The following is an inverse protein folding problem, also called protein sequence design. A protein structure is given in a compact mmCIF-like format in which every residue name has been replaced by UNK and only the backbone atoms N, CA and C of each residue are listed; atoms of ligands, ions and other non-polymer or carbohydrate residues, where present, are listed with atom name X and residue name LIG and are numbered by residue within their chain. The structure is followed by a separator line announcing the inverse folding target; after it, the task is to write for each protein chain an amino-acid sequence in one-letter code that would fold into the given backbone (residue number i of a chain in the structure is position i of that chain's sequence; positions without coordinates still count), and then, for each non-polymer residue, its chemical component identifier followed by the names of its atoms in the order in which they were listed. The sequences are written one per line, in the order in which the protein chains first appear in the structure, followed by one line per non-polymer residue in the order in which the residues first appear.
data_IF_260319189310
#
_entry.id   IF_260319189310
#
_cell.length_a   1.000
_cell.length_b   1.000
_cell.length_c   1.000
_cell.angle_alpha   90.00
_cell.angle_beta   90.00
_cell.angle_gamma   90.00
#
_symmetry.space_group_name_H-M   'P 1'
#
loop_
_entity.id
_entity.type
_entity.pdbx_description
1 polymer ?
#
# COMPACT_ATOMS: atom_id res chain seq x y z
N UNK A 1 45.35 25.65 -38.96
CA UNK A 1 44.34 27.20 -38.21
C UNK A 1 43.26 26.79 -39.95
N UNK A 2 42.60 25.62 -39.41
CA UNK A 2 40.82 25.59 -40.07
C UNK A 2 40.51 24.48 -39.46
N UNK A 3 39.29 24.99 -37.97
CA UNK A 3 38.71 24.04 -37.42
C UNK A 3 38.00 22.83 -37.86
N UNK A 4 37.83 21.90 -37.54
CA UNK A 4 36.88 20.59 -37.43
C UNK A 4 36.41 20.64 -36.10
N UNK A 5 35.08 21.33 -35.88
CA UNK A 5 34.32 20.78 -34.41
C UNK A 5 33.07 19.52 -35.14
N UNK A 6 32.39 19.44 -34.31
CA UNK A 6 32.49 18.20 -33.42
C UNK A 6 31.60 17.22 -33.44
N UNK A 7 32.24 16.07 -32.78
CA UNK A 7 31.55 14.72 -32.20
C UNK A 7 31.37 14.76 -31.09
N UNK A 8 29.97 14.25 -30.13
CA UNK A 8 29.40 13.63 -29.03
C UNK A 8 28.19 13.82 -29.00
N UNK A 9 27.61 13.54 -30.07
CA UNK A 9 26.06 12.32 -29.46
C UNK A 9 26.06 11.61 -28.92
N UNK A 10 26.25 11.51 -27.47
CA UNK A 10 25.29 10.58 -26.66
C UNK A 10 24.77 10.91 -25.48
N UNK A 11 23.80 11.41 -25.59
CA UNK A 11 22.42 11.39 -25.42
C UNK A 11 22.27 10.72 -23.64
N UNK A 12 23.16 10.97 -22.96
CA UNK A 12 22.72 10.36 -21.62
C UNK A 12 21.40 10.72 -20.69
N UNK A 13 20.28 9.88 -20.92
CA UNK A 13 18.72 10.26 -20.66
C UNK A 13 19.02 10.66 -18.55
N UNK A 14 19.22 11.84 -18.73
CA UNK A 14 19.32 11.86 -17.03
C UNK A 14 17.82 11.64 -16.43
N UNK A 15 18.08 10.45 -15.66
CA UNK A 15 17.23 9.55 -14.26
C UNK A 15 16.28 11.09 -14.08
N UNK A 16 14.99 11.59 -14.21
CA UNK A 16 14.76 12.42 -13.72
C UNK A 16 13.77 11.98 -12.76
N UNK A 17 14.44 11.51 -11.81
CA UNK A 17 14.19 11.54 -10.23
C UNK A 17 13.17 12.57 -9.87
N UNK A 18 11.98 12.24 -9.96
CA UNK A 18 10.47 13.09 -9.93
C UNK A 18 10.71 13.09 -8.51
N UNK A 19 11.11 13.82 -7.86
CA UNK A 19 10.96 15.06 -6.52
C UNK A 19 9.47 14.49 -6.55
N UNK A 20 8.95 13.51 -6.11
CA UNK A 20 7.13 13.59 -5.67
C UNK A 20 7.05 14.36 -4.49
N UNK A 21 6.74 15.71 -4.55
CA UNK A 21 6.25 16.71 -3.49
C UNK A 21 4.73 17.15 -3.76
N UNK A 22 3.78 16.30 -2.90
CA UNK A 22 3.00 16.64 -2.38
C UNK A 22 2.29 15.28 -1.52
N UNK A 23 2.12 15.97 -0.14
CA UNK A 23 1.27 15.27 0.62
C UNK A 23 -0.28 15.02 0.14
N UNK A 24 -0.67 14.58 -0.94
CA UNK A 24 -1.36 14.75 -1.57
C UNK A 24 -2.25 13.19 -0.21
N UNK A 25 -3.99 13.70 0.04
CA UNK A 25 -4.55 12.42 0.65
C UNK A 25 -5.76 12.34 0.47
N UNK A 26 -6.42 11.26 0.64
CA UNK A 26 -7.56 10.49 0.54
C UNK A 26 -8.23 10.01 1.63
N UNK A 27 -9.40 10.04 1.72
CA UNK A 27 -10.27 9.75 3.16
C UNK A 27 -8.87 10.12 4.18
N UNK A 28 -8.42 11.45 4.50
CA UNK A 28 -7.72 11.56 5.45
C UNK A 28 -6.52 10.93 5.58
N UNK A 29 -5.90 9.94 4.33
CA UNK A 29 -4.69 9.46 5.02
C UNK A 29 -3.67 9.60 3.32
N UNK A 30 -2.33 9.72 3.51
CA UNK A 30 -1.52 9.44 2.36
C UNK A 30 -1.33 8.63 1.43
N UNK A 31 -1.49 9.15 0.33
CA UNK A 31 -1.45 8.40 -0.98
C UNK A 31 -0.09 7.93 -1.46
N UNK A 32 -0.16 7.58 -2.22
CA UNK A 32 0.58 7.06 -3.30
C UNK A 32 0.13 6.57 -5.04
N UNK A 33 0.99 6.37 -6.02
CA UNK A 33 0.69 5.79 -7.04
C UNK A 33 1.67 4.27 -7.27
N UNK A 34 1.19 3.48 -7.68
CA UNK A 34 1.45 1.85 -7.97
C UNK A 34 1.11 1.43 -9.39
N UNK A 35 1.57 1.61 -10.40
CA UNK A 35 1.66 1.76 -11.68
C UNK A 35 0.01 2.00 -12.31
N UNK A 36 -0.45 2.84 -12.00
CA UNK A 36 -1.43 3.30 -12.11
C UNK A 36 -2.83 3.38 -11.27
N UNK A 37 -2.73 2.60 -10.26
CA UNK A 37 -3.49 1.59 -8.78
C UNK A 37 -3.44 3.04 -7.79
N UNK A 38 -4.20 3.77 -7.48
CA UNK A 38 -4.50 4.20 -5.76
C UNK A 38 -3.87 3.41 -5.03
N UNK A 39 -3.01 3.55 -3.96
CA UNK A 39 -2.73 3.23 -2.93
C UNK A 39 -2.76 3.87 -1.79
N UNK A 40 -3.35 3.97 -0.62
CA UNK A 40 -3.56 4.16 0.66
C UNK A 40 -2.90 3.97 1.71
N UNK A 41 -2.12 5.06 2.44
CA UNK A 41 -1.51 4.57 3.41
C UNK A 41 -1.61 4.93 5.05
N UNK A 42 -3.12 4.54 5.26
CA UNK A 42 -3.62 4.52 6.80
C UNK A 42 -2.21 3.46 7.87
N UNK A 43 -1.97 4.41 8.76
CA UNK A 43 -1.79 3.76 10.30
C UNK A 43 -2.22 2.53 10.41
N UNK A 44 -1.68 1.51 11.72
CA UNK A 44 -2.54 0.42 12.37
C UNK A 44 -3.90 1.11 13.12
N UNK A 45 -3.79 2.87 14.16
CA UNK A 45 -5.14 2.88 14.47
C UNK A 45 -6.46 3.49 13.28
N UNK A 46 -6.13 3.82 12.44
CA UNK A 46 -6.99 4.81 11.43
C UNK A 46 -7.34 3.72 10.51
N UNK A 47 -6.66 2.53 10.18
CA UNK A 47 -7.25 1.54 8.65
C UNK A 47 -8.53 1.39 8.82
N UNK A 48 -8.66 0.99 9.99
CA UNK A 48 -11.08 0.51 10.40
C UNK A 48 -11.56 1.30 9.47
N UNK A 49 -11.36 2.76 10.02
CA UNK A 49 -12.25 3.78 9.90
C UNK A 49 -12.07 4.02 8.60
N UNK A 50 -10.83 3.93 7.82
CA UNK A 50 -10.37 3.98 6.23
C UNK A 50 -11.61 2.53 4.90
N UNK A 51 -11.16 1.78 5.77
CA UNK A 51 -12.19 0.40 4.92
C UNK A 51 -13.25 0.97 5.44
N UNK A 52 -13.80 1.58 6.46
CA UNK A 52 -15.18 1.70 7.02
C UNK A 52 -15.71 2.54 5.65
N UNK A 53 -15.22 3.51 5.54
CA UNK A 53 -15.51 4.87 4.83
C UNK A 53 -15.22 4.30 3.17
N UNK A 54 -14.15 3.58 2.87
CA UNK A 54 -14.28 2.74 1.52
C UNK A 54 -15.03 1.54 1.19
N UNK A 55 -16.02 1.11 2.02
CA UNK A 55 -17.04 0.08 1.93
C UNK A 55 -18.16 1.00 2.12
N UNK A 56 -18.31 2.23 2.48
CA UNK A 56 -19.44 2.83 2.61
C UNK A 56 -19.50 3.98 1.30
N UNK A 57 -18.63 3.86 0.52
CA UNK A 57 -18.13 4.40 -0.54
C UNK A 57 -17.66 3.40 -1.84
N UNK A 58 -18.66 2.33 -2.22
CA UNK A 58 -18.46 1.02 -3.06
C UNK A 58 -18.14 0.62 -3.59
N UNK A 59 -16.79 0.50 -2.26
CA UNK A 59 -15.66 -0.86 -2.67
C UNK A 59 -16.49 -1.47 -1.51
N UNK A 60 -17.04 -2.90 -2.84
CA UNK A 60 -17.58 -3.92 -2.07
C UNK A 60 -17.10 -4.86 -1.97
N UNK A 61 -15.90 -5.30 -2.55
CA UNK A 61 -14.96 -6.49 -3.06
C UNK A 61 -13.65 -6.29 -2.26
N UNK A 62 -13.54 -7.40 -1.55
CA UNK A 62 -12.32 -7.72 -1.10
C UNK A 62 -11.54 -8.63 -2.12
N UNK A 63 -10.39 -8.13 -2.71
CA UNK A 63 -9.97 -8.92 -3.89
C UNK A 63 -8.95 -10.39 -3.27
N UNK A 64 -8.38 -9.52 -2.30
CA UNK A 64 -7.06 -9.71 -1.46
C UNK A 64 -6.45 -9.11 -0.41
N UNK A 65 -6.06 -10.22 0.66
CA UNK A 65 -5.30 -9.56 1.76
C UNK A 65 -3.96 -10.44 1.85
N UNK A 66 -2.82 -9.87 2.16
CA UNK A 66 -1.34 -10.17 1.86
C UNK A 66 -0.48 -9.66 2.95
N UNK A 67 0.61 -10.27 3.31
CA UNK A 67 1.83 -9.27 3.81
C UNK A 67 3.14 -9.44 2.67
N UNK A 68 3.72 -8.29 3.27
CA UNK A 68 5.10 -8.42 3.02
C UNK A 68 5.69 -8.20 4.15
N UNK A 69 7.02 -8.66 4.10
CA UNK A 69 8.14 -8.91 5.09
C UNK A 69 8.97 -7.90 4.34
N UNK A 70 9.69 -7.23 4.93
CA UNK A 70 10.56 -6.17 4.42
C UNK A 70 12.41 -6.49 5.44
N UNK A 71 12.31 -7.70 6.15
CA UNK A 71 13.72 -7.67 6.75
C UNK A 71 15.07 -7.17 6.04
N UNK A 72 15.33 -8.29 5.13
CA UNK A 72 16.27 -7.83 4.35
C UNK A 72 16.27 -6.78 3.46
N UNK A 73 15.02 -6.21 2.78
CA UNK A 73 15.34 -5.65 1.73
C UNK A 73 13.90 -4.10 2.32
N UNK A 74 14.65 -3.25 2.85
CA UNK A 74 13.45 -2.33 3.74
C UNK A 74 13.30 -0.90 2.58
N UNK A 75 14.18 -1.09 1.53
CA UNK A 75 13.63 0.19 0.53
C UNK A 75 12.07 -0.02 -0.33
N UNK A 76 11.26 0.96 -0.15
CA UNK A 76 9.94 0.82 -1.03
C UNK A 76 9.44 1.84 -1.10
N UNK A 77 8.71 2.26 -1.98
CA UNK A 77 7.91 3.38 -2.31
C UNK A 77 6.68 3.58 -1.53
N UNK A 78 7.01 4.44 -0.63
CA UNK A 78 5.87 4.70 0.33
C UNK A 78 6.15 6.66 0.92
N UNK A 79 4.62 7.19 1.29
CA UNK A 79 4.91 8.60 1.32
C UNK A 79 5.87 9.08 2.85
N UNK A 80 6.81 10.13 2.82
CA UNK A 80 7.89 10.32 4.02
C UNK A 80 6.88 10.89 4.91
N UNK A 81 5.45 11.03 5.04
CA UNK A 81 5.08 10.98 6.30
C UNK A 81 4.69 9.65 7.16
N UNK A 82 5.17 8.49 6.72
CA UNK A 82 4.39 6.69 6.88
C UNK A 82 6.14 6.15 7.09
N UNK A 83 6.20 5.95 8.60
CA UNK A 83 7.26 5.03 8.71
C UNK A 83 7.44 4.12 8.59
N UNK A 84 8.11 3.49 7.67
CA UNK A 84 8.38 1.83 7.08
C UNK A 84 8.64 1.17 8.41
N UNK A 85 7.49 0.13 8.77
CA UNK A 85 8.20 -1.34 9.47
C UNK A 85 8.28 -2.60 9.24
N UNK A 86 8.57 -3.77 9.46
CA UNK A 86 9.25 -5.16 9.04
C UNK A 86 7.74 -5.43 8.27
N UNK A 87 7.47 -5.38 8.38
CA UNK A 87 5.55 -6.12 7.85
C UNK A 87 4.53 -4.87 7.15
N UNK A 88 4.28 -5.47 6.23
CA UNK A 88 3.80 -4.42 5.67
C UNK A 88 1.71 -5.17 5.29
N UNK A 89 0.65 -4.80 5.57
CA UNK A 89 -0.29 -5.67 5.18
C UNK A 89 -0.91 -5.24 4.13
N UNK A 90 -1.00 -6.04 3.08
CA UNK A 90 -1.75 -4.90 2.04
C UNK A 90 -3.16 -5.82 1.45
N UNK A 91 -4.13 -4.55 1.20
CA UNK A 91 -5.35 -5.33 0.93
C UNK A 91 -6.11 -4.44 -0.52
N UNK A 92 -6.08 -5.08 -1.37
CA UNK A 92 -6.18 -5.02 -2.14
C UNK A 92 -8.32 -5.12 -2.51
N UNK A 93 -8.98 -4.12 -2.77
CA UNK A 93 -10.50 -3.81 -3.14
C UNK A 93 -10.51 -3.63 -4.22
N UNK A 94 -11.75 -3.44 -4.76
CA UNK A 94 -12.58 -3.73 -6.09
C UNK A 94 -14.01 -2.32 -5.99
N UNK A 95 -14.25 -1.97 -6.65
CA UNK A 95 -15.42 -1.08 -7.02
C UNK A 95 -16.20 -1.35 -8.53
N UNK A 96 -16.84 -2.46 -8.63
CA UNK A 96 -17.55 -2.55 -9.93
C UNK A 96 -17.99 -1.32 -10.47
N UNK A 97 -18.90 -0.52 -9.59
CA UNK A 97 -19.79 0.72 -10.14
C UNK A 97 -18.64 2.01 -10.77
N UNK A 98 -17.47 2.48 -9.90
CA UNK A 98 -16.10 3.20 -10.23
C UNK A 98 -15.49 2.44 -11.68
N UNK A 99 -15.41 1.13 -11.74
CA UNK A 99 -14.37 0.23 -12.22
C UNK A 99 -13.06 0.46 -11.76
N UNK A 100 -12.79 0.95 -10.21
CA UNK A 100 -11.64 0.92 -9.98
C UNK A 100 -10.95 0.00 -8.96
N UNK A 101 -9.90 -0.11 -9.11
CA UNK A 101 -8.92 -0.75 -8.11
C UNK A 101 -8.24 -0.03 -7.23
N UNK A 102 -8.55 -0.27 -5.42
CA UNK A 102 -7.60 0.97 -4.47
C UNK A 102 -6.67 -0.29 -3.60
N UNK A 103 -5.61 0.45 -3.82
CA UNK A 103 -5.05 -0.63 -2.43
C UNK A 103 -4.73 0.05 -1.25
N UNK A 104 -4.49 -0.71 -0.45
CA UNK A 104 -4.47 -0.25 1.56
C UNK A 104 -2.91 -0.99 1.70
N UNK A 105 -1.97 0.00 2.53
CA UNK A 105 -0.67 -0.45 2.65
C UNK A 105 -0.70 -0.47 4.07
N UNK A 106 -0.78 -1.15 5.14
CA UNK A 106 -0.47 -0.69 6.59
C UNK A 106 1.00 -1.06 7.27
N UNK A 107 1.49 -0.40 7.25
CA UNK A 107 3.13 -0.77 8.38
C UNK A 107 2.50 -1.60 9.71
N UNK A 108 3.01 -2.75 10.14
CA UNK A 108 3.11 -3.51 10.86
C UNK A 108 4.33 -3.41 11.87
N UNK A 109 4.88 -3.29 12.85
CA UNK A 109 6.08 -3.10 13.71
C UNK A 109 6.25 -4.83 14.21
N UNK A 110 7.19 -5.32 13.97
CA UNK A 110 7.79 -6.92 14.32
C UNK A 110 7.36 -7.40 16.05
N UNK A 111 7.54 -6.21 16.64
CA UNK A 111 7.28 -6.36 18.03
C UNK A 111 6.26 -6.69 18.80
N UNK A 112 4.99 -6.31 17.46
CA UNK A 112 3.60 -5.98 17.97
C UNK A 112 2.73 -6.25 16.59
N UNK A 113 3.00 -7.49 16.31
CA UNK A 113 2.24 -7.60 14.92
C UNK A 113 0.72 -8.43 15.17
N UNK A 114 0.29 -7.37 15.57
CA UNK A 114 -1.39 -7.51 15.44
C UNK A 114 -1.97 -6.36 15.26
N UNK A 115 -3.33 -6.61 14.27
CA UNK A 115 -4.02 -5.43 13.23
C UNK A 115 -5.04 -5.70 13.87
N UNK A 116 -6.34 -5.17 13.13
CA UNK A 116 -7.72 -5.69 13.47
C UNK A 116 -8.12 -6.36 12.06
N UNK A 117 -9.32 -7.38 12.21
CA UNK A 117 -9.62 -8.12 11.02
C UNK A 117 -10.56 -6.82 10.36
N UNK A 118 -10.45 -7.23 9.16
CA UNK A 118 -11.79 -6.91 8.02
C UNK A 118 -12.85 -7.49 7.79
N UNK A 119 -12.93 -8.26 8.40
CA UNK A 119 -13.78 -9.52 8.50
C UNK A 119 -15.73 -8.85 8.30
N UNK A 120 -15.73 -7.49 9.31
CA UNK A 120 -17.27 -7.26 9.76
C UNK A 120 -17.28 -6.70 8.32
N UNK A 121 -17.33 -5.83 7.33
CA UNK A 121 -16.79 -5.00 6.21
C UNK A 121 -16.90 -6.28 4.76
N UNK A 122 -16.15 -7.03 5.25
CA UNK A 122 -15.60 -8.14 4.05
C UNK A 122 -15.91 -9.71 4.77
N UNK A 123 -16.79 -10.21 4.82
CA UNK A 123 -16.42 -11.65 5.09
C UNK A 123 -16.01 -12.69 4.23
N UNK A 124 -15.32 -12.53 3.19
CA UNK A 124 -14.55 -13.28 2.15
C UNK A 124 -13.02 -12.61 2.77
N UNK A 125 -12.51 -12.36 3.48
CA UNK A 125 -11.28 -11.75 4.13
C UNK A 125 -10.83 -12.99 5.10
N UNK A 126 -11.42 -13.88 5.73
CA UNK A 126 -11.29 -15.04 6.50
C UNK A 126 -10.40 -15.82 6.28
N UNK A 127 -10.23 -16.27 5.00
CA UNK A 127 -8.95 -17.76 4.94
C UNK A 127 -7.63 -16.33 4.14
N UNK A 128 -7.94 -15.62 4.17
CA UNK A 128 -6.92 -14.68 3.63
C UNK A 128 -6.27 -13.89 4.81
N UNK A 129 -7.33 -13.84 5.96
CA UNK A 129 -6.39 -13.21 7.55
C UNK A 129 -5.94 -14.07 7.65
N UNK A 130 -6.30 -15.65 7.98
CA UNK A 130 -5.49 -16.62 8.14
C UNK A 130 -4.17 -17.17 7.35
N UNK A 131 -4.32 -16.94 6.28
CA UNK A 131 -2.85 -17.28 5.41
C UNK A 131 -1.85 -16.25 5.81
N UNK A 132 -2.37 -14.85 6.27
CA UNK A 132 -1.28 -13.79 6.43
C UNK A 132 -0.44 -14.31 8.20
N UNK A 133 -1.69 -15.04 8.98
CA UNK A 133 -1.59 -15.36 10.04
C UNK A 133 -0.19 -16.38 10.36
N UNK A 134 -0.66 -17.38 9.58
CA UNK A 134 0.31 -18.75 9.11
C UNK A 134 1.35 -18.62 8.63
N UNK A 135 1.27 -17.62 7.38
CA UNK A 135 3.09 -17.62 6.96
C UNK A 135 3.41 -15.98 7.31
N UNK A 136 3.09 -15.62 8.41
CA UNK A 136 3.87 -14.38 8.36
C UNK A 136 3.91 -13.92 10.10
N UNK A 137 3.07 -14.55 10.84
CA UNK A 137 2.68 -14.61 12.20
C UNK A 137 1.76 -13.29 12.59
N UNK A 138 0.96 -12.34 12.04
CA UNK A 138 0.69 -11.44 12.12
C UNK A 138 -1.07 -11.92 12.35
N UNK A 139 -1.56 -11.27 13.35
CA UNK A 139 -2.70 -11.33 14.21
C UNK A 139 -3.99 -10.42 13.94
N UNK A 140 -4.87 -11.00 13.53
CA UNK A 140 -6.13 -10.07 13.39
C UNK A 140 -7.24 -9.96 14.82
N UNK A 141 -6.96 -9.03 15.10
CA UNK A 141 -7.93 -8.65 16.03
C UNK A 141 -9.46 -8.74 15.82
N UNK A 142 -10.54 -9.45 15.93
CA UNK A 142 -12.02 -9.91 15.72
C UNK A 142 -11.99 -10.95 14.92
N UNK A 143 -11.19 -11.46 14.10
CA UNK A 143 -11.67 -12.44 13.18
C UNK A 143 -12.36 -13.21 13.91
N UNK A 144 -13.16 -13.95 12.91
CA UNK A 144 -14.39 -14.71 13.51
C UNK A 144 -13.65 -16.10 14.31
N UNK A 145 -12.78 -16.66 13.74
CA UNK A 145 -11.65 -18.10 14.43
C UNK A 145 -10.77 -17.19 15.56
#
# INVERSE_FOLDING_TARGET
MTEKDPQEDNNAETETKSVISSDQTMYEVPISNSRGQTVLHPNRDQYLDTVKKLSDDGYKVCIDVTAVDYLENPERDIPNSISPERFEVVINLLSHQKKERLRLRIQVPESDPVISSIFDFYPGSEALEREVYDLFGIEFEGHPD
#
